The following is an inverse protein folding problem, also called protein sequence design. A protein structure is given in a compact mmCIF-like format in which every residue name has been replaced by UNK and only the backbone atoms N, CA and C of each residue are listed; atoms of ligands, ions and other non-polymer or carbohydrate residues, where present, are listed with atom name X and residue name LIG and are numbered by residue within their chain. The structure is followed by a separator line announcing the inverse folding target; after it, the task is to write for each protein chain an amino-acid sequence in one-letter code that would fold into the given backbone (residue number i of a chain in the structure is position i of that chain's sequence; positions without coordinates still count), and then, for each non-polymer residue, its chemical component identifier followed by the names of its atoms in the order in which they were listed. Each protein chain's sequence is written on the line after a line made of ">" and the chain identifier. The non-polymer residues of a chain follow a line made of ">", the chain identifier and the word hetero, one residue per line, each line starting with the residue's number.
data_IF_889127599281
#
_entry.id   IF_889127599281
#
_cell.length_a   1.000
_cell.length_b   1.000
_cell.length_c   1.000
_cell.angle_alpha   90.00
_cell.angle_beta   90.00
_cell.angle_gamma   90.00
#
_symmetry.space_group_name_H-M   'P 1'
#
loop_
_entity.id
_entity.type
_entity.pdbx_description
1 polymer ?
#
# COMPACT_ATOMS: atom_id res chain seq x y z
N UNK A 1 -15.01 7.33 -8.92
CA UNK A 1 -14.16 6.09 -8.70
C UNK A 1 -14.54 4.81 -7.60
N UNK A 2 -13.84 3.66 -7.80
CA UNK A 2 -14.16 3.24 -6.87
C UNK A 2 -13.50 3.55 -5.83
N UNK A 3 -13.85 3.76 -4.37
CA UNK A 3 -12.88 4.00 -3.44
C UNK A 3 -11.47 2.77 -3.19
N UNK A 4 -10.21 2.62 -3.24
CA UNK A 4 -9.04 2.18 -3.54
C UNK A 4 -8.37 2.53 -2.45
N UNK A 5 -8.07 2.11 -1.34
CA UNK A 5 -7.08 1.81 0.01
C UNK A 5 -5.47 1.53 -0.34
N UNK A 6 -5.02 1.77 -0.63
CA UNK A 6 -3.39 1.26 -1.21
C UNK A 6 -2.47 1.21 -0.34
N UNK A 7 -1.80 0.10 -0.42
CA UNK A 7 -0.20 -0.12 0.60
C UNK A 7 1.25 0.50 -0.08
N UNK A 8 1.88 0.82 0.36
CA UNK A 8 3.21 1.55 -0.48
C UNK A 8 4.25 1.02 0.59
N UNK A 9 5.17 0.11 -0.40
CA UNK A 9 6.53 -0.33 0.67
C UNK A 9 8.29 0.17 -0.06
N UNK A 10 8.55 0.19 0.90
CA UNK A 10 9.81 0.28 0.29
C UNK A 10 10.88 -1.32 0.14
N UNK A 11 10.34 -1.79 -0.90
CA UNK A 11 11.11 -3.46 -1.18
C UNK A 11 12.34 -3.37 -2.39
N UNK A 12 13.24 -3.77 -1.74
CA UNK A 12 14.26 -3.80 -2.88
C UNK A 12 14.06 -5.49 -4.33
N UNK A 13 14.47 -4.78 -5.30
CA UNK A 13 14.34 -5.90 -6.11
C UNK A 13 13.43 -5.71 -6.93
N UNK A 14 12.99 -6.53 -8.23
CA UNK A 14 12.27 -6.38 -9.32
C UNK A 14 10.91 -6.72 -8.79
N UNK A 15 9.83 -6.21 -9.73
CA UNK A 15 8.30 -6.46 -9.21
C UNK A 15 7.96 -7.65 -8.78
N UNK A 16 8.94 -8.95 -9.63
CA UNK A 16 8.19 -10.20 -9.06
C UNK A 16 8.86 -10.75 -7.24
N UNK A 17 9.96 -10.34 -7.02
CA UNK A 17 10.66 -10.53 -5.86
C UNK A 17 9.86 -10.29 -4.86
N UNK A 18 9.65 -8.33 -4.58
CA UNK A 18 8.35 -7.51 -4.14
C UNK A 18 7.49 -8.16 -3.92
N UNK A 19 6.59 -8.89 -5.02
CA UNK A 19 5.39 -9.09 -4.74
C UNK A 19 5.71 -10.60 -4.48
N UNK A 20 6.66 -11.36 -4.06
CA UNK A 20 6.66 -12.68 -3.75
C UNK A 20 6.56 -12.73 -2.28
N UNK A 21 7.27 -11.73 -1.78
CA UNK A 21 7.27 -10.92 -0.21
C UNK A 21 6.04 -10.58 0.23
N UNK A 22 5.58 -9.96 -0.15
CA UNK A 22 4.08 -9.41 -0.23
C UNK A 22 3.23 -10.60 -0.10
N UNK A 23 3.15 -11.64 -0.87
CA UNK A 23 2.11 -12.56 -0.83
C UNK A 23 2.73 -13.28 0.33
N UNK A 24 4.21 -13.77 0.28
CA UNK A 24 4.29 -14.61 1.52
C UNK A 24 4.24 -14.53 2.85
N UNK A 25 4.05 -12.59 2.96
CA UNK A 25 3.67 -12.76 4.06
C UNK A 25 2.11 -12.16 4.46
N UNK A 26 1.52 -11.85 3.28
CA UNK A 26 0.11 -12.07 3.57
C UNK A 26 -0.93 -13.40 3.07
N UNK A 27 0.32 -14.36 2.93
CA UNK A 27 -0.71 -15.82 2.71
C UNK A 27 -1.40 -16.03 1.64
N UNK A 28 -0.75 -14.75 0.11
CA UNK A 28 -1.62 -14.50 -1.19
C UNK A 28 -1.13 -15.78 -1.94
N UNK A 29 -2.21 -16.13 -3.12
CA UNK A 29 -1.73 -17.49 -3.92
C UNK A 29 -2.11 -16.42 -5.29
N UNK A 30 -0.97 -16.65 -6.01
CA UNK A 30 -0.85 -16.09 -7.35
C UNK A 30 -1.77 -16.53 -8.61
N UNK A 31 -2.81 -15.59 -9.40
CA UNK A 31 -3.93 -15.89 -9.86
C UNK A 31 -4.02 -15.56 -11.25
N UNK A 32 -2.80 -14.67 -11.62
CA UNK A 32 -2.50 -14.25 -12.48
C UNK A 32 -1.30 -13.30 -13.20
N UNK A 33 -0.66 -13.04 -14.11
CA UNK A 33 -0.09 -12.47 -14.45
C UNK A 33 -0.48 -11.31 -15.47
N UNK A 34 -0.46 -10.08 -14.91
CA UNK A 34 -1.15 -8.55 -15.64
C UNK A 34 0.16 -7.73 -15.96
N UNK A 35 1.07 -8.04 -15.91
CA UNK A 35 1.68 -6.74 -16.35
C UNK A 35 1.79 -6.60 -18.06
N UNK A 36 1.62 -7.21 -18.84
CA UNK A 36 1.11 -6.86 -20.09
C UNK A 36 -0.21 -6.00 -20.13
N UNK A 37 -0.27 -5.41 -19.45
CA UNK A 37 -2.18 -4.81 -19.27
C UNK A 37 -1.97 -3.82 -18.09
N UNK A 38 -1.53 -3.79 -16.75
CA UNK A 38 -1.90 -2.90 -15.60
C UNK A 38 -0.48 -2.69 -14.96
N UNK A 39 1.04 -3.99 -15.70
CA UNK A 39 1.90 -3.33 -14.75
C UNK A 39 1.69 -4.32 -13.81
N UNK A 40 1.23 -5.08 -13.05
CA UNK A 40 0.80 -5.87 -11.94
C UNK A 40 0.94 -6.94 -11.81
N UNK A 41 1.11 -7.86 -10.34
CA UNK A 41 0.77 -9.15 -10.04
C UNK A 41 -0.38 -9.51 -9.64
N UNK A 42 -1.34 -10.00 -10.07
CA UNK A 42 -2.47 -10.58 -9.29
C UNK A 42 -2.57 -11.80 -8.36
N UNK A 43 -2.51 -11.43 -7.34
CA UNK A 43 -2.83 -12.32 -6.32
C UNK A 43 -4.90 -12.53 -5.79
N UNK A 44 -4.81 -13.71 -5.05
CA UNK A 44 -6.09 -13.92 -4.22
C UNK A 44 -5.63 -14.16 -2.62
N UNK A 45 -6.40 -14.04 -1.55
CA UNK A 45 -6.19 -14.83 0.14
C UNK A 45 -7.67 -14.65 0.61
N UNK A 46 -7.55 -15.01 1.51
CA UNK A 46 -8.81 -14.87 2.65
C UNK A 46 -8.71 -13.68 2.99
N UNK A 47 -9.67 -13.03 3.43
CA UNK A 47 -10.65 -11.92 3.60
C UNK A 47 -10.14 -11.39 5.72
N UNK A 48 -9.02 -10.71 5.97
CA UNK A 48 -8.73 -10.70 7.75
C UNK A 48 -10.47 -9.94 8.38
N UNK A 49 -10.28 -9.60 7.76
CA UNK A 49 -12.33 -8.48 8.29
C UNK A 49 -13.61 -9.40 8.20
N UNK A 50 -13.54 -10.21 7.33
CA UNK A 50 -14.74 -10.84 6.64
C UNK A 50 -14.52 -11.76 6.52
N UNK A 51 -15.37 -13.08 6.37
CA UNK A 51 -15.49 -14.59 5.81
C UNK A 51 -15.69 -14.39 4.70
N UNK A 52 -14.53 -14.48 3.65
CA UNK A 52 -14.88 -14.42 2.28
C UNK A 52 -13.04 -14.07 1.27
N UNK A 53 -13.24 -13.97 0.50
CA UNK A 53 -11.74 -13.43 -0.88
C UNK A 53 -11.61 -12.61 -0.69
N UNK A 54 -10.29 -11.76 -0.81
CA UNK A 54 -9.71 -10.33 -1.63
C UNK A 54 -8.76 -10.64 -2.53
N UNK A 55 -8.79 -9.92 -3.28
CA UNK A 55 -7.88 -9.93 -4.58
C UNK A 55 -6.85 -9.07 -4.23
N UNK A 56 -5.48 -9.33 -4.70
CA UNK A 56 -4.62 -8.29 -4.13
C UNK A 56 -3.57 -8.04 -5.09
N UNK A 57 -3.55 -6.95 -5.82
CA UNK A 57 -2.40 -6.69 -6.90
C UNK A 57 -1.40 -5.70 -6.19
N UNK A 58 -0.11 -6.26 -6.86
CA UNK A 58 1.38 -5.79 -6.49
C UNK A 58 1.84 -5.38 -7.82
N UNK A 59 2.02 -3.97 -7.87
CA UNK A 59 2.83 -3.80 -8.93
C UNK A 59 3.58 -1.97 -8.43
N UNK A 60 4.49 -1.89 -9.52
CA UNK A 60 5.37 -0.65 -9.53
C UNK A 60 4.67 0.63 -8.96
N UNK A 61 5.37 1.46 -8.28
CA UNK A 61 4.45 3.04 -8.23
C UNK A 61 4.91 4.17 -9.48
N UNK A 62 3.69 4.38 -9.86
CA UNK A 62 3.41 4.80 -10.85
C UNK A 62 3.09 6.36 -10.89
N UNK A 63 2.65 6.38 -9.63
CA UNK A 63 2.25 7.44 -9.13
C UNK A 63 3.28 8.76 -9.07
N UNK A 64 3.20 9.14 -10.41
CA UNK A 64 4.55 10.54 -9.78
C UNK A 64 3.74 12.27 -10.10
N UNK A 65 4.71 12.80 -9.20
CA UNK A 65 4.41 14.20 -8.10
C UNK A 65 4.34 15.10 -9.66
N UNK A 66 3.34 16.45 -9.88
CA UNK A 66 3.29 17.55 -10.79
C UNK A 66 4.61 18.02 -10.59
N UNK A 67 4.95 18.67 -11.96
CA UNK A 67 6.59 19.24 -11.79
C UNK A 67 7.03 20.25 -10.65
N UNK A 68 8.00 19.59 -9.76
CA UNK A 68 8.26 20.67 -8.79
C UNK A 68 7.55 20.26 -7.30
N UNK A 69 6.70 19.48 -7.42
CA UNK A 69 5.89 19.04 -6.24
C UNK A 69 6.77 17.90 -5.60
N UNK A 70 6.47 17.46 -4.34
CA UNK A 70 6.66 16.24 -3.67
C UNK A 70 5.63 15.70 -3.24
N UNK A 71 5.70 14.04 -3.26
CA UNK A 71 4.54 13.44 -2.36
C UNK A 71 4.86 12.32 -1.42
N UNK A 72 4.40 11.89 -0.38
CA UNK A 72 4.96 11.33 0.36
C UNK A 72 5.14 9.71 -0.25
N UNK A 73 4.74 9.40 -1.04
CA UNK A 73 4.90 8.12 -1.66
C UNK A 73 5.99 8.40 -2.45
N UNK A 74 6.94 9.32 -2.63
CA UNK A 74 7.59 9.24 -4.02
C UNK A 74 8.46 8.09 -3.89
N UNK A 75 9.49 8.02 -2.62
CA UNK A 75 10.25 7.15 -2.21
C UNK A 75 10.23 5.54 -2.52
N UNK A 76 8.76 5.23 -2.56
CA UNK A 76 7.81 3.81 -2.35
C UNK A 76 7.62 3.19 -4.10
N UNK A 77 9.00 2.34 -4.18
CA UNK A 77 8.64 2.04 -5.35
C UNK A 77 8.00 0.85 -5.69
N UNK A 78 6.93 0.34 -4.49
CA UNK A 78 5.73 -0.78 -5.08
C UNK A 78 4.81 -0.49 -4.33
N UNK A 79 3.53 -0.69 -5.42
CA UNK A 79 2.17 -0.32 -4.45
C UNK A 79 1.47 -1.56 -4.56
N UNK A 80 0.63 -2.38 -3.31
CA UNK A 80 -0.27 -3.38 -3.15
C UNK A 80 -1.95 -3.27 -2.82
N UNK A 81 -2.28 -2.87 -3.63
CA UNK A 81 -4.37 -2.57 -3.57
C UNK A 81 -4.84 -3.75 -3.23
N UNK A 82 -5.53 -3.77 -2.37
CA UNK A 82 -6.45 -4.73 -1.71
C UNK A 82 -7.96 -4.45 -2.19
N UNK A 83 -8.32 -5.25 -2.72
CA UNK A 83 -9.74 -5.02 -2.89
C UNK A 83 -10.43 -6.37 -2.71
N UNK A 84 -11.54 -5.65 -2.67
CA UNK A 84 -13.34 -7.01 -2.29
C UNK A 84 -14.28 -6.73 -3.68
N UNK A 85 -14.13 -7.55 -3.73
CA UNK A 85 -15.82 -7.82 -5.14
C UNK A 85 -16.80 -7.86 -3.91
N UNK A 86 -17.00 -8.65 -2.94
CA UNK A 86 -18.14 -8.86 -2.38
C UNK A 86 -18.95 -8.05 -1.60
N UNK A 87 -17.91 -7.12 -0.41
CA UNK A 87 -17.60 -6.04 0.58
C UNK A 87 -16.87 -4.85 0.36
N UNK A 88 -17.29 -4.66 -0.14
CA UNK A 88 -16.88 -3.06 -0.88
C UNK A 88 -16.57 -1.69 0.45
N UNK A 89 -17.54 -1.90 1.32
CA UNK A 89 -17.80 -1.49 2.65
C UNK A 89 -16.58 -1.52 3.11
N UNK A 90 -16.29 -2.96 3.87
CA UNK A 90 -14.86 -3.81 4.43
C UNK A 90 -13.46 -3.13 3.54
N UNK A 91 -13.47 -2.80 2.53
CA UNK A 91 -12.15 -2.95 2.03
C UNK A 91 -10.89 -1.67 2.58
N UNK A 92 -11.10 -0.54 3.29
CA UNK A 92 -10.58 0.55 3.74
C UNK A 92 -10.14 -0.63 5.05
N UNK A 93 -10.73 -1.24 5.90
CA UNK A 93 -10.65 -2.02 7.09
C UNK A 93 -9.70 -3.25 6.84
N UNK A 94 -9.67 -3.92 5.76
CA UNK A 94 -8.80 -5.11 4.66
C UNK A 94 -7.62 -4.62 4.48
N UNK A 95 -7.23 -3.23 3.81
CA UNK A 95 -5.90 -2.65 3.61
C UNK A 95 -5.42 -2.13 4.97
N UNK A 96 -6.03 -1.40 5.83
CA UNK A 96 -5.58 -1.11 7.49
C UNK A 96 -4.81 -2.53 7.67
N UNK A 97 -5.99 -4.08 7.82
CA UNK A 97 -4.80 -5.18 8.42
C UNK A 97 -3.73 -5.82 7.87
N UNK A 98 -4.22 -4.94 6.49
CA UNK A 98 -3.05 -5.63 5.00
C UNK A 98 -1.91 -4.88 5.70
N UNK A 99 -2.01 -3.78 5.94
CA UNK A 99 -0.69 -2.23 6.03
C UNK A 99 0.01 -3.22 7.79
N UNK A 100 -0.83 -3.25 8.52
CA UNK A 100 -0.62 -4.05 9.79
C UNK A 100 0.47 -5.23 9.45
N UNK A 101 -0.07 -6.46 9.27
CA UNK A 101 0.69 -7.27 8.82
C UNK A 101 1.96 -7.26 8.13
N UNK A 102 1.75 -6.28 6.90
CA UNK A 102 3.39 -6.03 6.39
C UNK A 102 4.27 -5.52 7.30
N UNK A 103 3.86 -4.34 8.03
CA UNK A 103 4.59 -3.27 8.99
C UNK A 103 4.81 -3.94 10.36
N UNK A 104 4.22 -5.08 11.06
CA UNK A 104 4.62 -6.60 11.79
C UNK A 104 5.93 -7.47 11.08
N UNK A 105 5.86 -7.82 9.81
CA UNK A 105 6.18 -9.16 9.54
C UNK A 105 7.52 -8.62 8.88
N UNK A 106 7.51 -7.49 7.60
CA UNK A 106 8.55 -6.77 7.58
C UNK A 106 8.74 -4.99 8.32
N UNK A 107 9.74 -6.01 9.48
CA UNK A 107 9.77 -4.45 10.45
C UNK A 107 10.90 -3.48 9.58
N UNK A 108 11.86 -4.10 9.11
CA UNK A 108 12.86 -3.47 8.67
C UNK A 108 12.44 -2.37 7.50
N UNK A 109 11.36 -2.88 6.79
CA UNK A 109 11.25 -1.78 5.41
C UNK A 109 9.64 -0.98 5.42
N UNK A 110 10.44 0.14 5.25
CA UNK A 110 9.03 1.11 5.34
C UNK A 110 8.03 1.29 4.40
N UNK A 111 6.64 1.62 5.01
CA UNK A 111 5.46 1.75 4.33
C UNK A 111 4.72 2.84 4.59
N UNK A 112 3.90 2.86 3.89
CA UNK A 112 2.58 3.90 4.04
C UNK A 112 1.28 3.44 3.53
N UNK A 113 0.12 3.69 4.56
CA UNK A 113 -1.27 3.30 3.64
C UNK A 113 -1.89 5.11 3.79
N UNK A 114 -2.73 4.53 2.25
CA UNK A 114 -3.40 5.69 1.65
C UNK A 114 -4.42 5.56 1.02
N UNK A 115 -5.56 6.44 1.53
CA UNK A 115 -6.83 6.74 0.82
C UNK A 115 -7.13 7.34 -0.40
N UNK A 116 -7.19 6.60 -2.10
CA UNK A 116 -7.54 7.11 -2.93
C UNK A 116 -6.35 7.80 -3.49
N UNK A 117 -5.53 7.95 -2.95
CA UNK A 117 -3.96 8.43 -3.28
C UNK A 117 -4.00 9.56 -3.44
N UNK A 118 -4.97 9.96 -2.41
CA UNK A 118 -5.00 11.49 -2.05
C UNK A 118 -4.79 11.83 -0.50
N UNK A 119 -5.02 10.89 0.05
CA UNK A 119 -5.30 10.92 1.83
C UNK A 119 -4.39 9.92 2.22
N UNK A 120 -3.15 10.62 2.87
CA UNK A 120 -2.48 9.32 3.78
C UNK A 120 -3.19 9.10 5.35
N UNK A 121 -3.07 7.56 5.66
CA UNK A 121 -4.14 7.08 6.27
C UNK A 121 -2.92 7.09 7.62
N UNK A 122 -2.07 6.21 7.09
CA UNK A 122 -0.88 5.78 8.37
C UNK A 122 0.35 5.62 7.69
N UNK A 123 1.97 5.54 8.28
CA UNK A 123 3.06 5.64 8.10
C UNK A 123 3.54 4.57 8.52
N UNK A 124 4.56 4.28 8.21
CA UNK A 124 5.54 2.76 9.31
C UNK A 124 6.74 3.30 8.77
N UNK A 125 7.65 3.76 9.77
CA UNK A 125 9.05 4.17 9.55
C UNK A 125 10.18 3.24 10.55
N UNK A 126 10.79 2.52 9.75
CA UNK A 126 11.88 1.82 10.72
C UNK A 126 12.34 2.23 11.83
N UNK A 127 12.43 1.73 13.07
CA UNK A 127 12.94 2.46 14.17
C UNK A 127 12.03 3.99 14.88
N UNK A 128 11.05 4.34 14.13
CA UNK A 128 9.73 5.38 14.72
C UNK A 128 8.62 4.40 15.24
N UNK A 129 8.55 3.44 13.86
CA UNK A 129 7.55 2.61 14.24
C UNK A 129 6.22 3.03 13.55
N UNK A 130 4.67 3.15 13.85
CA UNK A 130 3.64 3.06 12.84
C UNK A 130 2.92 4.36 13.63
N UNK A 131 2.60 5.23 12.63
CA UNK A 131 1.72 6.58 12.86
C UNK A 131 0.59 6.73 11.99
N UNK A 132 -0.38 7.20 12.57
CA UNK A 132 -1.89 7.29 11.99
C UNK A 132 -2.27 8.59 11.90
N UNK A 133 -2.11 9.05 10.91
CA UNK A 133 -3.22 10.30 10.81
C UNK A 133 -3.99 11.01 10.77
N UNK A 134 -4.83 12.00 10.88
CA UNK A 134 -5.92 12.63 10.83
C UNK A 134 -6.57 12.45 9.87
N UNK A 135 -7.70 12.70 9.55
CA UNK A 135 -8.52 12.51 8.52
C UNK A 135 -8.36 13.50 7.36
N UNK A 136 -8.06 13.68 6.15
CA UNK A 136 -7.65 14.78 4.85
C UNK A 136 -6.77 15.11 5.31
N UNK A 137 -5.93 14.10 5.66
CA UNK A 137 -4.31 14.78 5.70
C UNK A 137 -3.94 14.41 4.20
N UNK A 138 -3.50 15.39 3.25
CA UNK A 138 -3.06 14.66 2.11
C UNK A 138 -1.69 14.83 1.80
N UNK A 139 -0.95 13.55 0.86
CA UNK A 139 0.30 12.98 0.33
C UNK A 139 0.74 13.93 -0.05
N UNK A 140 0.46 14.99 -0.05
CA UNK A 140 0.93 16.57 -0.87
C UNK A 140 1.90 17.02 -0.31
N UNK A 141 2.25 18.08 -0.77
CA UNK A 141 2.96 19.05 -0.55
C UNK A 141 2.85 20.30 0.73
N UNK A 142 1.07 20.34 0.80
CA UNK A 142 0.95 21.28 1.28
C UNK A 142 0.78 21.17 2.96
N UNK A 143 0.89 19.82 3.22
CA UNK A 143 0.71 18.68 3.90
C UNK A 143 2.21 17.85 5.00
N UNK A 144 2.99 18.28 4.00
CA UNK A 144 4.79 17.56 3.85
C UNK A 144 4.86 17.84 5.20
N UNK A 145 5.02 19.20 6.28
CA UNK A 145 5.59 19.29 7.64
C UNK A 145 4.57 17.92 8.49
N UNK A 146 3.55 17.65 8.61
CA UNK A 146 3.04 16.71 8.92
C UNK A 146 3.24 15.27 8.20
N UNK A 147 3.41 14.58 7.48
CA UNK A 147 4.02 13.54 7.51
C UNK A 147 5.50 13.35 7.20
N UNK A 148 6.04 14.10 6.56
CA UNK A 148 7.38 13.75 6.61
C UNK A 148 8.78 13.13 7.78
N UNK A 149 7.93 13.51 8.83
CA UNK A 149 9.17 12.98 9.84
C UNK A 149 8.75 11.19 10.13
N UNK A 150 7.50 10.79 9.13
CA UNK A 150 7.05 9.55 9.13
C UNK A 150 6.90 8.75 8.01
N UNK A 151 7.99 9.01 6.87
CA UNK A 151 8.26 8.27 5.77
C UNK A 151 9.48 8.49 4.97
N UNK A 152 9.60 7.45 4.39
CA UNK A 152 10.87 8.00 3.52
C UNK A 152 11.06 9.37 2.37
N UNK A 153 11.97 10.30 2.45
CA UNK A 153 12.28 11.17 1.41
C UNK A 153 13.03 11.22 0.85
#
# INVERSE_FOLDING_TARGET
>A
MADSDQVFVVLEGGLEVAAGRVAEVLGLELVGDLRDKTGELQYKGRARSFDGVVGVYVGLNEYLPDAGETQAMDRYPVVVDVQSRVRKDAQAEEARLAFEVLTDALADVPALLSHNVEFLVAAYLPGRGAHTFEADITLDEPDRPTWEPWVVT
#
